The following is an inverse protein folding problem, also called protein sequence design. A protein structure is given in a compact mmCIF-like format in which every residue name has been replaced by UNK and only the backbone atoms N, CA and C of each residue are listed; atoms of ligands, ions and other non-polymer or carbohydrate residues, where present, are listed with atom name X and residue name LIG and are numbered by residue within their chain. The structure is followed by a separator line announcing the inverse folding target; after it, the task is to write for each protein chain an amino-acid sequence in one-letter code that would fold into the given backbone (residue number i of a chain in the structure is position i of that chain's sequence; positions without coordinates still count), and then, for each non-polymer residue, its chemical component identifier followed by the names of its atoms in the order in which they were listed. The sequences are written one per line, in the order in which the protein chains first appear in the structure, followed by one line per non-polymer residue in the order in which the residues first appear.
data_IF_830517186174
#
_entry.id   IF_830517186174
#
_cell.length_a   1.000
_cell.length_b   1.000
_cell.length_c   1.000
_cell.angle_alpha   90.00
_cell.angle_beta   90.00
_cell.angle_gamma   90.00
#
_symmetry.space_group_name_H-M   'P 1'
#
loop_
_entity.id
_entity.type
_entity.pdbx_description
1 polymer ?
#
# COMPACT_ATOMS: atom_id res chain seq x y z
N UNK A 1 2.94 -72.48 59.10
CA UNK A 1 4.42 -71.82 59.09
C UNK A 1 4.47 -70.31 58.70
N UNK A 2 4.24 -69.40 59.18
CA UNK A 2 3.59 -67.73 59.05
C UNK A 2 4.50 -67.04 58.86
N UNK A 3 5.20 -66.78 58.00
CA UNK A 3 6.52 -65.66 57.86
C UNK A 3 6.08 -64.19 57.76
N UNK A 4 6.09 -63.37 59.16
CA UNK A 4 5.93 -61.84 59.08
C UNK A 4 6.70 -61.17 58.09
N UNK A 5 6.13 -60.47 57.31
CA UNK A 5 7.47 -59.44 56.39
C UNK A 5 7.09 -57.97 57.24
N UNK A 6 7.83 -56.96 57.66
CA UNK A 6 8.10 -56.14 58.00
C UNK A 6 8.07 -55.08 57.69
N UNK A 7 6.66 -54.33 57.95
CA UNK A 7 7.21 -52.76 57.46
C UNK A 7 8.60 -51.98 57.42
N UNK A 8 8.94 -51.22 56.39
CA UNK A 8 9.87 -50.39 56.29
C UNK A 8 9.28 -49.00 56.10
N UNK A 9 9.60 -47.80 56.57
CA UNK A 9 9.21 -46.53 56.69
C UNK A 9 9.64 -46.26 55.05
N UNK A 10 8.97 -45.39 54.42
CA UNK A 10 8.77 -44.71 53.10
C UNK A 10 8.94 -42.89 53.89
N UNK A 11 10.00 -42.73 54.15
CA UNK A 11 9.87 -41.07 54.46
C UNK A 11 9.80 -40.31 52.96
N UNK A 12 8.70 -39.88 52.48
CA UNK A 12 8.48 -39.11 51.50
C UNK A 12 9.31 -37.65 51.84
N UNK A 13 10.38 -37.07 51.20
CA UNK A 13 10.71 -35.77 50.93
C UNK A 13 9.67 -35.19 50.11
N UNK A 14 8.76 -34.36 50.83
CA UNK A 14 7.91 -33.09 50.77
C UNK A 14 9.39 -32.09 49.82
N UNK A 15 8.90 -31.68 48.64
CA UNK A 15 9.83 -30.38 48.58
C UNK A 15 8.77 -29.69 48.15
N UNK A 16 9.38 -28.44 49.20
CA UNK A 16 8.90 -27.44 49.13
C UNK A 16 9.17 -26.54 47.85
N UNK A 17 7.27 -27.08 47.14
CA UNK A 17 7.66 -25.77 45.90
C UNK A 17 7.06 -24.67 46.61
N UNK A 18 8.10 -23.37 46.56
CA UNK A 18 7.64 -22.01 46.68
C UNK A 18 6.89 -21.53 45.86
N UNK A 19 5.65 -20.63 46.16
CA UNK A 19 4.61 -20.11 45.59
C UNK A 19 5.52 -19.03 44.36
N UNK A 20 4.95 -20.13 43.06
CA UNK A 20 4.88 -19.46 41.80
C UNK A 20 4.58 -18.11 42.15
N UNK A 21 5.13 -16.49 42.39
CA UNK A 21 4.13 -15.33 41.89
C UNK A 21 4.54 -14.91 40.47
N UNK A 22 2.94 -15.35 39.65
CA UNK A 22 2.62 -14.89 38.62
C UNK A 22 2.47 -13.33 39.02
N UNK A 23 3.62 -12.58 38.33
CA UNK A 23 3.53 -10.72 38.51
C UNK A 23 3.24 -10.62 37.39
N UNK A 24 1.51 -10.59 37.69
CA UNK A 24 0.67 -9.90 36.49
C UNK A 24 0.62 -8.78 36.42
N UNK A 25 1.62 -7.83 35.64
CA UNK A 25 1.67 -6.70 35.31
C UNK A 25 0.27 -6.16 35.09
N UNK A 26 -0.24 -4.98 36.16
CA UNK A 26 -1.47 -4.63 35.52
C UNK A 26 -1.81 -3.93 33.99
N UNK A 27 -2.40 -4.29 33.42
CA UNK A 27 -2.12 -3.66 32.11
C UNK A 27 -2.97 -2.30 32.21
N UNK A 28 -2.57 -1.45 31.79
CA UNK A 28 -2.45 0.15 32.33
C UNK A 28 -3.50 0.38 30.98
N UNK A 29 -4.29 1.13 30.90
CA UNK A 29 -5.14 1.78 29.42
C UNK A 29 -3.90 2.17 29.07
N UNK A 30 -4.04 2.12 27.98
CA UNK A 30 -3.66 3.02 26.60
C UNK A 30 -3.63 4.35 26.70
N UNK A 31 -2.69 5.22 26.96
CA UNK A 31 -2.72 6.64 27.14
C UNK A 31 -2.89 7.65 25.90
N UNK A 32 -2.62 6.48 24.82
CA UNK A 32 -3.22 6.70 23.01
C UNK A 32 -3.78 5.69 22.08
N UNK A 33 -4.89 6.08 21.89
CA UNK A 33 -6.19 4.84 21.12
C UNK A 33 -5.81 5.59 20.01
N UNK A 34 -5.52 4.79 18.73
CA UNK A 34 -5.56 5.45 17.30
C UNK A 34 -6.08 4.14 16.34
N UNK A 35 -6.70 5.10 15.47
CA UNK A 35 -7.16 4.01 14.33
C UNK A 35 -6.33 4.28 13.10
N UNK A 36 -5.64 3.53 12.20
CA UNK A 36 -5.04 3.19 11.07
C UNK A 36 -6.29 2.64 9.85
N UNK A 37 -6.27 2.81 9.01
CA UNK A 37 -7.10 3.10 7.98
C UNK A 37 -5.58 2.43 6.54
N UNK A 38 -6.88 1.77 5.71
CA UNK A 38 -6.21 1.29 4.22
C UNK A 38 -7.18 1.03 3.61
N UNK A 39 -7.25 0.77 1.91
CA UNK A 39 -8.05 0.63 0.99
C UNK A 39 -7.85 -1.02 0.59
N UNK A 40 -7.10 -1.06 1.19
CA UNK A 40 -6.62 -2.88 0.41
C UNK A 40 -7.40 -4.21 1.73
N UNK A 41 -7.44 -5.29 0.75
CA UNK A 41 -7.98 -6.44 2.00
C UNK A 41 -7.27 -7.07 2.80
N UNK A 42 -7.84 -7.38 3.69
CA UNK A 42 -7.20 -7.74 4.85
C UNK A 42 -6.38 -9.25 4.56
N UNK A 43 -6.74 -9.53 4.00
CA UNK A 43 -5.78 -10.77 3.55
C UNK A 43 -4.25 -10.40 3.28
N UNK A 44 -4.36 -9.39 2.64
CA UNK A 44 -2.99 -8.61 1.28
C UNK A 44 -1.94 -7.87 2.78
N UNK A 45 -0.49 -8.27 2.30
CA UNK A 45 0.66 -8.27 2.54
C UNK A 45 1.10 -6.78 3.34
N UNK A 46 0.24 -5.67 2.57
CA UNK A 46 -0.15 -4.60 3.23
C UNK A 46 -0.63 -4.71 4.99
N UNK A 47 -1.97 -4.84 4.68
CA UNK A 47 -3.10 -5.36 6.27
C UNK A 47 -2.19 -6.27 7.18
N UNK A 48 -1.68 -6.94 6.45
CA UNK A 48 -0.57 -8.06 7.73
C UNK A 48 1.00 -7.40 8.53
N UNK A 49 1.27 -6.59 7.66
CA UNK A 49 2.03 -5.46 8.05
C UNK A 49 1.89 -4.61 8.91
N UNK A 50 0.75 -3.77 8.58
CA UNK A 50 0.50 -2.82 9.31
C UNK A 50 -0.38 -3.54 11.28
N UNK A 51 -0.57 -4.39 11.05
CA UNK A 51 -0.99 -5.23 11.65
C UNK A 51 0.25 -4.89 13.16
N UNK A 52 0.84 -6.33 12.32
CA UNK A 52 2.24 -6.28 12.63
C UNK A 52 3.12 -5.31 13.71
N UNK A 53 3.13 -4.10 13.03
CA UNK A 53 3.33 -2.88 12.96
C UNK A 53 2.88 -2.43 14.42
N UNK A 54 1.99 -2.46 14.57
CA UNK A 54 1.06 -1.56 15.58
C UNK A 54 1.14 -2.83 16.78
N UNK A 55 1.33 -4.06 16.49
CA UNK A 55 1.75 -4.96 17.68
C UNK A 55 2.84 -4.39 18.39
N UNK A 56 3.74 -4.74 17.58
CA UNK A 56 4.95 -4.15 17.78
C UNK A 56 5.30 -3.07 18.46
N UNK A 57 5.15 -1.97 18.15
CA UNK A 57 4.65 -0.48 19.00
C UNK A 57 4.11 -0.67 20.00
N UNK A 58 2.70 -1.12 20.47
CA UNK A 58 2.21 -1.69 21.60
C UNK A 58 2.93 -1.83 22.11
N UNK A 59 3.68 -3.26 22.01
CA UNK A 59 4.87 -4.34 22.82
C UNK A 59 5.86 -2.95 23.57
N UNK A 60 6.59 -2.19 22.41
CA UNK A 60 7.56 -1.48 22.67
C UNK A 60 7.14 -0.28 23.86
N UNK A 61 6.23 -0.07 23.35
CA UNK A 61 5.45 0.88 24.73
C UNK A 61 4.72 0.49 25.78
N UNK A 62 5.10 -0.60 25.96
CA UNK A 62 4.22 -1.33 26.95
C UNK A 62 2.88 -0.73 27.14
N UNK A 63 1.97 -1.00 25.85
CA UNK A 63 0.84 -0.74 26.38
C UNK A 63 -0.11 0.76 25.86
N UNK A 64 1.06 1.65 26.20
CA UNK A 64 0.99 3.21 26.20
C UNK A 64 0.13 3.70 24.72
N UNK A 65 0.54 3.03 23.47
CA UNK A 65 -0.11 2.97 22.49
C UNK A 65 -1.01 1.63 22.29
N UNK A 66 -2.07 2.14 21.51
CA UNK A 66 -2.81 1.27 21.17
C UNK A 66 -3.82 1.42 19.74
N UNK A 67 -3.43 0.43 18.69
CA UNK A 67 -3.89 1.25 17.51
C UNK A 67 -5.05 0.16 16.82
N UNK A 68 -6.09 0.28 16.51
CA UNK A 68 -6.88 -0.70 15.49
C UNK A 68 -6.62 -0.45 14.21
N UNK A 69 -6.54 -1.31 13.29
CA UNK A 69 -6.17 -1.49 11.64
C UNK A 69 -7.41 -1.93 10.81
N UNK A 70 -8.21 -0.77 10.13
CA UNK A 70 -9.15 -1.13 9.62
C UNK A 70 -8.55 -1.39 7.81
N UNK A 71 -9.06 -2.57 7.31
CA UNK A 71 -8.84 -2.96 6.25
C UNK A 71 -9.95 -2.29 5.27
N UNK A 72 -9.94 -2.33 3.66
CA UNK A 72 -11.01 -2.07 2.83
C UNK A 72 -11.61 -0.69 3.15
N UNK A 73 -10.96 0.40 4.17
CA UNK A 73 -11.29 1.60 4.42
C UNK A 73 -12.70 1.06 5.59
N UNK A 74 -12.73 0.22 6.15
CA UNK A 74 -14.18 -0.18 7.04
C UNK A 74 -15.09 0.11 6.34
N UNK A 75 -15.21 -0.35 5.03
CA UNK A 75 -16.66 -0.18 3.99
C UNK A 75 -17.08 1.63 4.58
N UNK A 76 -16.37 2.78 5.11
CA UNK A 76 -16.94 3.89 5.03
C UNK A 76 -17.15 4.10 3.57
N UNK A 77 -18.50 5.02 3.40
CA UNK A 77 -18.91 5.66 2.25
C UNK A 77 -18.67 6.55 1.38
N UNK A 78 -18.24 6.45 0.32
CA UNK A 78 -17.55 7.62 -0.41
C UNK A 78 -16.17 7.13 -0.28
N UNK A 79 -15.38 6.05 0.42
CA UNK A 79 -14.37 5.18 -0.24
C UNK A 79 -13.46 6.31 -0.03
N UNK A 80 -11.74 6.09 -0.41
CA UNK A 80 -10.54 6.50 -0.46
C UNK A 80 -10.93 8.23 -0.33
N UNK A 81 -11.29 8.92 -0.88
CA UNK A 81 -11.78 10.15 -1.13
C UNK A 81 -11.98 10.53 0.70
N UNK A 82 -13.48 10.28 0.99
CA UNK A 82 -13.59 10.20 2.34
C UNK A 82 -13.16 9.92 3.17
N UNK A 83 -12.22 8.96 3.32
CA UNK A 83 -11.36 8.27 4.37
C UNK A 83 -10.20 9.65 4.66
N UNK A 84 -9.90 9.77 3.34
CA UNK A 84 -8.65 11.32 3.44
C UNK A 84 -9.80 12.37 3.94
N UNK A 85 -10.89 12.86 3.82
CA UNK A 85 -11.13 13.85 4.54
C UNK A 85 -11.34 13.43 5.96
N UNK A 86 -11.50 12.46 6.49
CA UNK A 86 -11.37 12.38 7.84
C UNK A 86 -10.16 12.02 8.84
N UNK A 87 -9.28 11.57 7.96
CA UNK A 87 -7.56 11.85 8.30
C UNK A 87 -7.41 13.35 8.53
N UNK A 88 -7.93 14.39 7.43
CA UNK A 88 -7.61 15.86 7.66
C UNK A 88 -8.47 16.67 8.69
N UNK A 89 -10.09 16.00 9.33
CA UNK A 89 -10.34 16.16 10.53
C UNK A 89 -9.56 15.69 11.87
N UNK A 90 -9.11 14.55 11.41
CA UNK A 90 -8.39 14.03 12.51
C UNK A 90 -9.27 12.98 13.39
N UNK A 91 -10.25 12.53 12.68
CA UNK A 91 -10.94 11.32 13.19
C UNK A 91 -10.28 9.73 12.94
N UNK A 92 -9.54 10.02 11.65
CA UNK A 92 -8.86 8.88 11.49
C UNK A 92 -7.28 9.39 11.88
N UNK A 93 -6.42 8.57 12.70
CA UNK A 93 -5.30 9.60 12.90
C UNK A 93 -4.15 8.59 12.40
N UNK A 94 -4.36 7.79 11.47
CA UNK A 94 -2.92 6.89 11.17
C UNK A 94 -4.17 6.65 9.55
N UNK A 95 -3.28 6.64 7.96
CA UNK A 95 -3.87 6.01 7.02
C UNK A 95 -2.67 5.90 6.15
N UNK A 96 -2.94 5.04 5.27
CA UNK A 96 -1.92 4.49 4.29
C UNK A 96 -2.73 4.33 2.91
N UNK A 97 -2.22 4.99 2.23
CA UNK A 97 -2.69 5.67 0.69
C UNK A 97 -2.30 5.77 -0.82
N UNK A 98 -2.41 5.61 -1.81
CA UNK A 98 -1.34 5.73 -2.93
C UNK A 98 -2.10 7.01 -3.35
N UNK A 99 -0.19 7.93 -3.93
CA UNK A 99 0.47 8.87 -3.84
C UNK A 99 -1.00 9.56 -4.50
N UNK A 100 -1.62 9.33 -5.82
CA UNK A 100 -2.29 9.61 -6.92
C UNK A 100 -3.92 9.79 -6.36
N UNK A 101 -3.96 9.45 -5.15
CA UNK A 101 -5.64 9.62 -4.60
C UNK A 101 -5.06 10.71 -3.44
N UNK A 102 -3.92 10.67 -2.96
CA UNK A 102 -3.08 11.91 -1.96
C UNK A 102 -3.24 13.40 -2.75
N UNK A 103 -2.62 13.03 -3.98
CA UNK A 103 -2.97 14.20 -5.37
C UNK A 103 -3.79 15.07 -5.26
N UNK A 104 -5.22 14.32 -5.06
CA UNK A 104 -6.31 15.06 -4.67
C UNK A 104 -6.51 15.78 -3.71
N UNK A 105 -5.53 15.96 -3.11
CA UNK A 105 -5.20 17.40 -1.81
C UNK A 105 -4.28 18.01 -2.15
N UNK A 106 -2.90 16.87 -2.22
CA UNK A 106 -1.74 17.45 -2.43
C UNK A 106 -1.31 17.02 -3.87
N UNK A 107 -1.39 17.97 -4.71
CA UNK A 107 -0.98 17.90 -6.14
C UNK A 107 0.11 16.76 -6.58
N UNK A 108 1.23 17.16 -5.71
CA UNK A 108 3.01 16.71 -5.86
C UNK A 108 3.14 15.18 -5.39
N UNK A 109 1.86 15.02 -4.55
CA UNK A 109 2.07 13.44 -4.28
C UNK A 109 1.55 12.40 -5.63
N UNK A 110 1.10 13.12 -6.59
CA UNK A 110 0.67 12.23 -7.89
C UNK A 110 2.18 11.91 -8.43
N UNK A 111 2.93 12.76 -8.33
CA UNK A 111 4.29 12.65 -9.41
C UNK A 111 5.16 11.43 -8.91
N UNK A 112 4.55 10.65 -7.84
CA UNK A 112 5.08 9.33 -7.83
C UNK A 112 4.53 7.88 -8.41
N UNK A 113 3.90 9.01 -9.47
CA UNK A 113 2.60 7.59 -10.37
C UNK A 113 3.10 8.35 -12.06
N UNK A 114 4.31 8.68 -12.28
CA UNK A 114 4.35 9.67 -13.78
C UNK A 114 4.69 8.06 -14.35
N UNK A 115 4.24 8.57 -15.38
CA UNK A 115 3.78 7.22 -16.24
C UNK A 115 5.52 6.92 -16.44
N UNK A 116 5.86 5.79 -16.60
CA UNK A 116 7.22 4.66 -17.09
C UNK A 116 8.25 5.72 -16.27
N UNK A 117 8.18 6.77 -15.27
CA UNK A 117 9.24 7.36 -14.41
C UNK A 117 10.37 5.73 -14.04
N UNK A 118 9.69 5.21 -13.36
CA UNK A 118 10.54 4.09 -12.48
C UNK A 118 10.27 2.59 -13.15
N UNK A 119 11.86 2.37 -13.26
CA UNK A 119 12.14 1.01 -14.37
C UNK A 119 11.62 -0.08 -13.12
N UNK A 120 11.69 0.03 -11.92
CA UNK A 120 11.25 -1.30 -11.23
C UNK A 120 10.87 -0.99 -9.77
N UNK A 121 10.29 -1.65 -8.90
CA UNK A 121 9.96 -1.05 -7.88
C UNK A 121 11.01 -0.72 -6.86
N UNK A 122 12.16 -1.44 -7.06
CA UNK A 122 13.84 -0.66 -6.07
C UNK A 122 14.33 0.62 -6.13
N UNK A 123 13.59 1.33 -7.50
CA UNK A 123 14.30 2.60 -7.66
C UNK A 123 13.52 3.15 -7.38
N UNK A 124 11.95 3.21 -7.05
CA UNK A 124 10.65 4.07 -7.04
C UNK A 124 10.94 3.86 -5.58
N UNK A 125 11.40 2.89 -4.72
CA UNK A 125 11.47 2.92 -3.18
C UNK A 125 12.46 4.32 -2.89
N UNK A 126 13.73 3.58 -3.65
CA UNK A 126 14.93 4.73 -2.77
C UNK A 126 14.54 6.21 -3.73
N UNK A 127 13.96 6.27 -4.38
CA UNK A 127 13.36 8.00 -4.95
C UNK A 127 12.28 8.29 -3.49
N UNK A 128 11.52 7.29 -3.53
CA UNK A 128 10.63 8.09 -1.94
C UNK A 128 11.10 8.13 -0.93
N UNK A 129 12.39 7.31 -0.48
CA UNK A 129 13.04 7.17 0.76
C UNK A 129 14.23 8.40 0.33
N UNK A 130 14.58 9.46 -0.58
CA UNK A 130 14.95 10.34 -0.91
C UNK A 130 14.51 11.17 -0.70
N UNK A 131 15.32 12.45 -1.09
CA UNK A 131 14.86 13.83 -1.43
C UNK A 131 13.49 14.38 -2.35
N UNK A 132 13.29 13.14 -2.93
CA UNK A 132 12.02 13.57 -4.14
C UNK A 132 10.59 13.05 -2.92
N UNK A 133 10.74 12.00 -2.07
CA UNK A 133 9.77 11.75 -0.53
C UNK A 133 9.60 12.68 0.15
N UNK A 134 10.93 13.07 0.77
CA UNK A 134 11.04 14.50 1.58
C UNK A 134 10.59 15.65 1.35
N UNK A 135 10.31 16.00 0.19
CA UNK A 135 9.73 16.75 -0.61
C UNK A 135 8.11 16.75 -0.64
N UNK A 136 7.87 15.66 -0.87
CA UNK A 136 6.31 14.85 -0.91
C UNK A 136 5.98 15.64 0.13
N UNK A 137 6.40 14.67 1.25
CA UNK A 137 6.28 15.10 2.75
C UNK A 137 6.00 16.45 3.22
N UNK A 138 7.20 17.57 2.76
CA UNK A 138 6.98 18.60 2.85
C UNK A 138 5.51 19.28 2.85
N UNK A 139 5.02 19.04 1.49
CA UNK A 139 3.71 19.72 0.76
C UNK A 139 2.56 18.95 1.53
N UNK A 140 3.07 17.43 2.18
CA UNK A 140 2.13 16.87 2.57
C UNK A 140 1.44 17.93 4.55
N UNK A 141 2.59 17.97 4.86
CA UNK A 141 2.70 18.67 5.95
C UNK A 141 1.76 19.87 5.87
N UNK A 142 2.25 20.89 4.80
CA UNK A 142 1.53 21.95 4.67
C UNK A 142 0.07 22.20 4.62
N UNK A 143 -0.70 20.57 4.27
CA UNK A 143 -1.87 20.13 4.10
C UNK A 143 -2.21 19.90 5.33
N UNK A 144 -1.95 19.43 6.17
CA UNK A 144 -2.29 18.96 7.76
C UNK A 144 -1.85 16.97 7.74
N UNK A 145 -0.53 16.75 6.99
CA UNK A 145 -1.06 15.38 7.05
C UNK A 145 0.95 15.17 7.46
N UNK A 146 1.17 14.16 8.01
CA UNK A 146 2.97 14.11 8.54
C UNK A 146 2.87 12.41 7.44
N UNK A 147 4.14 12.96 6.83
CA UNK A 147 4.48 11.56 5.94
C UNK A 147 5.82 11.12 6.60
N UNK A 148 5.41 9.61 6.74
CA UNK A 148 6.83 9.11 7.54
C UNK A 148 8.32 9.02 7.13
N UNK A 149 9.10 9.02 7.30
CA UNK A 149 10.35 9.12 6.75
C UNK A 149 10.82 8.00 5.63
N UNK A 150 10.19 6.55 6.12
CA UNK A 150 10.18 5.74 5.12
C UNK A 150 8.53 5.42 5.30
N UNK A 151 8.06 5.64 4.44
CA UNK A 151 6.55 5.78 4.04
C UNK A 151 5.99 4.69 3.21
N UNK A 152 6.67 4.68 2.20
CA UNK A 152 6.44 3.68 0.86
C UNK A 152 6.17 2.32 0.97
N UNK A 153 4.94 1.84 1.33
CA UNK A 153 5.28 0.10 1.43
C UNK A 153 4.56 -0.04 -0.11
N UNK A 154 5.20 -0.78 -0.57
CA UNK A 154 4.99 -1.67 -1.82
C UNK A 154 4.15 -2.15 -2.41
N UNK A 155 2.96 -1.82 -3.58
CA UNK A 155 2.24 -2.44 -4.24
C UNK A 155 2.80 -3.30 -5.45
N UNK A 156 3.93 -2.52 -6.12
CA UNK A 156 4.30 -2.97 -7.36
C UNK A 156 3.89 -2.44 -8.65
N UNK A 157 4.62 -2.80 -9.52
CA UNK A 157 4.77 -1.93 -11.00
C UNK A 157 3.15 -2.34 -11.53
N UNK A 158 2.25 -1.36 -11.91
CA UNK A 158 1.27 -1.65 -12.31
C UNK A 158 0.66 -2.32 -14.09
N UNK A 159 0.23 -3.16 -14.43
CA UNK A 159 -0.15 -4.22 -15.34
C UNK A 159 -1.88 -3.48 -16.08
N UNK A 160 -1.88 -3.63 -17.09
CA UNK A 160 -3.07 -3.79 -17.71
C UNK A 160 -3.21 -5.06 -18.08
N UNK A 161 -5.03 -5.48 -17.20
CA UNK A 161 -5.45 -6.55 -17.60
C UNK A 161 -7.27 -6.04 -18.33
N UNK A 162 -7.33 -7.59 -19.01
CA UNK A 162 -8.07 -7.14 -20.14
C UNK A 162 -8.84 -8.58 -19.98
N UNK A 163 -10.70 -8.38 -20.23
CA UNK A 163 -11.79 -9.31 -20.73
C UNK A 163 -11.24 -9.81 -22.06
N UNK A 164 -11.26 -9.00 -23.08
CA UNK A 164 -11.86 -9.66 -24.50
C UNK A 164 -10.00 -9.68 -25.09
N UNK A 165 -9.61 -9.41 -24.95
CA UNK A 165 -8.05 -9.26 -26.08
C UNK A 165 -6.66 -8.56 -25.24
N UNK A 166 -5.73 -8.89 -25.64
CA UNK A 166 -4.21 -8.52 -25.23
C UNK A 166 -3.89 -7.13 -25.53
N UNK A 167 -3.39 -6.25 -24.56
CA UNK A 167 -2.45 -4.88 -25.49
C UNK A 167 -1.25 -5.49 -25.74
N UNK A 168 -0.94 -4.85 -26.77
CA UNK A 168 0.40 -4.90 -27.09
C UNK A 168 0.88 -3.27 -27.86
N UNK A 169 0.02 -2.66 -27.81
CA UNK A 169 0.49 -1.46 -27.99
C UNK A 169 -0.42 -0.38 -27.92
N UNK A 170 0.07 0.99 -27.87
CA UNK A 170 -1.34 2.34 -27.62
C UNK A 170 -2.42 2.08 -28.46
N UNK A 171 -2.68 1.83 -29.64
CA UNK A 171 -3.75 1.60 -30.44
C UNK A 171 -4.92 0.95 -29.81
N UNK A 172 -4.38 0.15 -29.07
CA UNK A 172 -5.61 -0.82 -28.96
C UNK A 172 -6.09 -0.90 -27.82
N UNK A 173 -6.30 0.19 -27.26
CA UNK A 173 -6.88 1.15 -26.08
C UNK A 173 -8.01 2.06 -26.59
N UNK A 174 -7.70 2.25 -28.39
CA UNK A 174 -8.68 2.96 -28.85
C UNK A 174 -10.35 2.97 -28.49
N UNK A 175 -11.13 3.72 -27.84
CA UNK A 175 -12.61 3.46 -27.18
C UNK A 175 -12.50 2.34 -26.32
N UNK A 176 -11.90 1.39 -25.46
CA UNK A 176 -11.49 0.73 -24.56
C UNK A 176 -12.04 1.43 -23.07
N UNK A 177 -13.23 0.70 -22.56
CA UNK A 177 -13.22 1.78 -20.96
C UNK A 177 -12.85 0.59 -20.11
N UNK A 178 -11.86 1.38 -19.73
CA UNK A 178 -10.64 0.92 -18.54
C UNK A 178 -11.12 1.94 -17.30
N UNK A 179 -11.22 0.85 -16.44
CA UNK A 179 -11.54 0.87 -14.86
C UNK A 179 -10.12 2.07 -14.58
N UNK A 180 -9.84 2.90 -14.21
CA UNK A 180 -8.59 3.56 -13.47
C UNK A 180 -9.11 3.97 -11.90
N UNK A 181 -8.11 3.92 -11.01
CA UNK A 181 -8.58 4.86 -9.19
C UNK A 181 -8.85 5.96 -9.66
N UNK A 182 -9.15 6.81 -8.50
CA UNK A 182 -9.18 8.11 -8.67
C UNK A 182 -7.75 8.82 -8.16
N UNK A 183 -7.33 9.81 -9.29
CA UNK A 183 -5.93 9.99 -9.68
C UNK A 183 -5.94 10.85 -11.13
N UNK A 184 -5.76 11.98 -11.27
CA UNK A 184 -5.66 12.32 -12.36
C UNK A 184 -4.74 12.35 -13.38
N UNK A 185 -3.53 11.88 -12.78
CA UNK A 185 -2.86 11.30 -13.97
C UNK A 185 -2.62 10.20 -14.43
N UNK A 186 -3.13 9.05 -13.72
CA UNK A 186 -3.64 8.24 -14.44
C UNK A 186 -4.71 7.76 -15.50
N UNK A 187 -5.81 8.97 -15.26
CA UNK A 187 -6.68 9.32 -16.22
C UNK A 187 -6.03 9.94 -17.20
N UNK A 188 -5.37 11.16 -17.22
CA UNK A 188 -4.60 11.51 -18.53
C UNK A 188 -3.68 10.40 -18.94
N UNK A 189 -3.40 9.76 -18.29
CA UNK A 189 -2.32 8.47 -19.18
C UNK A 189 -2.90 8.12 -20.29
N UNK A 190 -4.26 7.26 -19.33
CA UNK A 190 -4.70 6.24 -20.47
C UNK A 190 -5.56 7.07 -21.34
N UNK A 191 -6.44 8.28 -21.08
CA UNK A 191 -7.04 8.98 -21.83
C UNK A 191 -6.15 9.44 -23.39
N UNK A 192 -4.42 9.28 -23.04
CA UNK A 192 -3.88 9.98 -23.94
C UNK A 192 -3.46 8.64 -24.86
N UNK A 193 -3.42 7.34 -24.44
CA UNK A 193 -3.32 6.14 -25.31
C UNK A 193 -4.80 5.72 -25.93
N UNK A 194 -5.60 6.80 -25.68
CA UNK A 194 -6.88 6.86 -26.72
C UNK A 194 -7.94 5.81 -25.87
N UNK A 195 -7.74 5.59 -24.86
CA UNK A 195 -8.81 5.03 -23.90
C UNK A 195 -10.15 5.72 -23.03
N UNK A 196 -10.59 5.25 -23.05
CA UNK A 196 -12.03 5.91 -21.71
C UNK A 196 -12.22 5.15 -20.60
N UNK A 197 -11.03 5.93 -19.56
CA UNK A 197 -10.96 5.23 -18.33
C UNK A 197 -12.20 5.94 -17.57
N UNK A 198 -12.48 5.19 -16.68
CA UNK A 198 -13.42 5.43 -15.90
C UNK A 198 -12.97 4.99 -14.41
N UNK A 199 -13.34 6.22 -13.68
CA UNK A 199 -12.42 6.21 -12.23
C UNK A 199 -14.22 5.64 -11.67
N UNK A 200 -13.19 4.48 -10.57
CA UNK A 200 -14.07 3.37 -9.63
C UNK A 200 -13.24 3.32 -8.54
N UNK A 201 -13.77 3.12 -7.56
CA UNK A 201 -13.01 3.35 -5.68
C UNK A 201 -12.38 1.32 -6.09
N UNK A 202 -11.71 1.00 -5.42
CA UNK A 202 -10.74 -0.20 -5.39
C UNK A 202 -11.72 -0.96 -5.54
N UNK A 203 -12.57 -1.24 -3.92
CA UNK A 203 -13.92 -1.97 -3.92
C UNK A 203 -14.81 -2.82 -4.95
N UNK A 204 -14.82 -1.63 -6.10
CA UNK A 204 -15.99 -1.44 -6.89
C UNK A 204 -15.30 -2.27 -8.09
N UNK A 205 -14.14 -2.29 -8.12
CA UNK A 205 -13.51 -2.88 -9.62
C UNK A 205 -14.40 -4.38 -10.14
N UNK A 206 -14.06 -5.85 -9.05
CA UNK A 206 -15.08 -6.61 -9.51
C UNK A 206 -16.48 -6.48 -10.45
N UNK A 207 -17.11 -5.48 -9.73
CA UNK A 207 -18.13 -5.36 -9.99
C UNK A 207 -18.59 -4.94 -11.51
N UNK A 208 -17.78 -3.75 -11.31
CA UNK A 208 -17.22 -2.77 -12.75
C UNK A 208 -17.22 -3.97 -13.63
N UNK A 209 -15.96 -4.82 -13.84
CA UNK A 209 -15.88 -6.07 -14.79
C UNK A 209 -17.39 -6.61 -14.92
N UNK A 210 -17.84 -6.95 -14.03
CA UNK A 210 -18.87 -8.11 -14.03
C UNK A 210 -19.73 -7.87 -14.64
N UNK A 211 -20.07 -6.54 -14.43
CA UNK A 211 -21.36 -5.75 -15.13
C UNK A 211 -21.23 -5.59 -16.65
N UNK A 212 -19.45 -5.52 -17.34
CA UNK A 212 -19.60 -4.78 -18.50
C UNK A 212 -19.51 -3.41 -18.78
N UNK A 213 -19.45 -3.31 -17.07
CA UNK A 213 -19.62 -1.27 -17.54
C UNK A 213 -17.93 -0.48 -18.09
N UNK A 214 -16.67 -1.96 -17.50
CA UNK A 214 -15.69 -1.72 -17.81
C UNK A 214 -15.31 -2.93 -18.35
N UNK A 215 -14.37 -3.02 -19.45
CA UNK A 215 -13.42 -3.83 -19.84
C UNK A 215 -12.31 -4.11 -19.87
N UNK A 216 -11.76 -3.89 -18.85
CA UNK A 216 -10.09 -3.72 -18.59
C UNK A 216 -10.24 -2.60 -17.21
N UNK A 217 -8.80 -3.34 -16.26
CA UNK A 217 -8.42 -2.29 -15.21
C UNK A 217 -6.81 -2.80 -15.11
N UNK A 218 -6.73 -1.82 -14.61
CA UNK A 218 -4.60 -1.80 -14.58
C UNK A 218 -4.73 -1.52 -12.81
N UNK A 219 -3.38 -2.67 -12.16
CA UNK A 219 -2.67 -2.97 -11.08
C UNK A 219 -1.78 -3.69 -11.10
N UNK A 220 -0.81 -3.65 -10.12
CA UNK A 220 0.07 -5.26 -9.98
C UNK A 220 -0.70 -6.34 -9.85
N UNK A 221 -0.10 -7.10 -9.97
CA UNK A 221 -0.82 -8.41 -10.01
C UNK A 221 -1.34 -8.79 -8.52
N UNK A 222 -0.86 -8.65 -7.71
CA UNK A 222 -1.35 -8.98 -6.34
C UNK A 222 -2.47 -8.33 -5.67
N UNK A 223 -2.80 -6.89 -6.75
CA UNK A 223 -4.50 -6.68 -6.29
C UNK A 223 -5.25 -7.55 -7.27
N UNK A 224 -5.04 -8.01 -8.46
CA UNK A 224 -5.56 -8.68 -9.15
C UNK A 224 -6.07 -9.85 -8.36
N UNK A 225 -4.89 -10.87 -7.79
CA UNK A 225 -5.37 -11.66 -6.82
C UNK A 225 -6.21 -11.35 -5.61
N UNK A 226 -6.05 -10.29 -5.13
CA UNK A 226 -6.92 -9.93 -3.42
C UNK A 226 -8.18 -9.16 -4.05
N UNK A 227 -9.07 -9.18 -4.98
CA UNK A 227 -9.67 -8.63 -5.84
C UNK A 227 -10.82 -10.03 -6.51
N UNK A 228 -10.32 -10.96 -6.62
CA UNK A 228 -10.03 -11.95 -7.32
C UNK A 228 -10.33 -11.47 -8.78
N UNK A 229 -9.92 -10.34 -9.34
CA UNK A 229 -10.21 -9.90 -10.84
C UNK A 229 -9.61 -10.98 -11.62
N UNK A 230 -8.67 -12.23 -11.41
CA UNK A 230 -8.07 -13.08 -12.32
C UNK A 230 -9.47 -14.21 -12.46
N UNK A 231 -10.60 -14.04 -12.04
CA UNK A 231 -12.16 -14.81 -12.69
C UNK A 231 -12.74 -14.13 -13.42
N UNK A 232 -12.64 -12.57 -13.87
CA UNK A 232 -13.04 -11.73 -15.16
C UNK A 232 -12.18 -11.91 -15.97
N UNK A 233 -10.78 -11.20 -16.06
CA UNK A 233 -9.67 -11.53 -17.08
C UNK A 233 -9.25 -12.53 -17.35
N UNK A 234 -8.83 -12.36 -18.91
CA UNK A 234 -8.09 -13.69 -19.38
C UNK A 234 -6.71 -13.05 -19.99
N UNK A 235 -6.48 -11.93 -20.00
CA UNK A 235 -5.02 -11.26 -21.08
C UNK A 235 -4.74 -10.17 -19.77
N UNK A 236 -3.30 -10.84 -19.56
CA UNK A 236 -2.20 -9.68 -18.94
C UNK A 236 -1.13 -8.87 -19.72
N UNK A 237 -1.12 -7.52 -19.75
CA UNK A 237 -0.21 -7.09 -20.61
C UNK A 237 0.77 -6.73 -19.81
N UNK A 238 2.07 -6.69 -19.70
CA UNK A 238 3.39 -6.25 -19.05
C UNK A 238 3.20 -5.04 -19.27
N UNK A 239 2.93 -4.18 -19.12
CA UNK A 239 2.87 -2.69 -19.52
C UNK A 239 4.06 -2.07 -18.37
N UNK A 240 4.22 -2.31 -17.17
CA UNK A 240 5.37 -1.90 -16.64
C UNK A 240 4.64 -0.30 -16.50
N UNK A 241 3.41 0.06 -16.90
CA UNK A 241 3.41 1.59 -17.14
C UNK A 241 3.42 2.63 -15.67
N UNK A 242 3.52 2.45 -14.77
CA UNK A 242 3.52 3.11 -13.67
C UNK A 242 3.83 2.17 -12.42
N UNK A 243 4.72 2.41 -11.18
CA UNK A 243 4.83 1.87 -9.97
C UNK A 243 3.32 2.45 -9.04
N UNK A 244 3.08 1.65 -8.20
CA UNK A 244 2.02 2.37 -6.91
C UNK A 244 2.75 2.05 -5.63
N UNK A 245 2.71 2.59 -4.73
CA UNK A 245 2.91 2.54 -3.40
C UNK A 245 2.23 3.06 -3.01
N UNK A 246 2.23 2.47 -1.25
CA UNK A 246 1.27 3.19 -0.11
C UNK A 246 1.87 3.75 0.97
N UNK A 247 1.76 5.15 0.76
CA UNK A 247 2.15 6.62 1.54
C UNK A 247 1.46 6.03 2.91
N UNK A 248 2.26 5.76 4.30
CA UNK A 248 2.20 5.68 5.43
C UNK A 248 2.60 7.17 6.10
N UNK A 249 1.02 7.93 6.21
CA UNK A 249 0.86 9.40 6.83
C UNK A 249 0.20 8.96 8.16
N UNK A 250 0.66 10.70 9.06
CA UNK A 250 -0.47 10.42 10.33
C UNK A 250 -1.43 11.66 10.20
N UNK A 251 -2.38 12.22 10.62
CA UNK A 251 -3.14 13.52 11.04
C UNK A 251 -1.79 14.03 12.00
N UNK A 252 -1.66 15.42 10.95
CA UNK A 252 -0.28 16.07 11.72
C UNK A 252 -0.31 16.50 12.79
N UNK A 253 -1.71 17.16 13.72
CA UNK A 253 -1.75 17.65 14.86
C UNK A 253 -1.21 16.41 15.73
N UNK A 254 -2.22 14.92 15.41
CA UNK A 254 -1.95 14.06 16.36
C UNK A 254 -0.80 13.47 16.65
N UNK A 255 0.24 13.83 15.11
CA UNK A 255 1.57 13.15 15.70
C UNK A 255 2.77 14.44 16.30
N UNK A 256 1.83 15.13 15.92
CA UNK A 256 3.09 16.44 16.72
C UNK A 256 2.59 17.10 18.20
N UNK A 257 1.51 16.25 18.70
CA UNK A 257 1.47 16.19 20.16
C UNK A 257 1.60 15.21 21.05
N UNK A 258 2.19 13.89 20.29
CA UNK A 258 2.92 12.78 20.84
C UNK A 258 4.38 12.94 21.25
N UNK A 259 4.33 12.23 22.35
CA UNK A 259 5.80 12.55 23.04
C UNK A 259 7.26 11.84 21.92
N UNK A 260 8.23 12.61 21.83
CA UNK A 260 9.04 11.80 20.99
C UNK A 260 9.81 10.63 21.78
N UNK A 261 9.84 10.47 22.47
CA UNK A 261 9.99 8.88 22.49
C UNK A 261 8.90 7.79 22.42
N UNK A 262 7.67 8.44 22.08
CA UNK A 262 6.53 7.70 21.13
C UNK A 262 6.90 7.40 19.55
N UNK A 263 7.14 8.68 19.41
CA UNK A 263 7.48 9.10 17.83
C UNK A 263 8.02 8.22 17.34
N UNK A 264 9.45 8.04 17.89
CA UNK A 264 10.50 6.92 17.69
C UNK A 264 10.38 5.85 17.67
N UNK A 265 9.27 5.18 18.83
CA UNK A 265 9.35 3.92 18.51
C UNK A 265 8.00 3.75 17.52
N UNK A 266 7.26 4.44 16.72
CA UNK A 266 6.48 4.10 15.68
C UNK A 266 7.15 4.61 14.27
N UNK A 267 7.79 5.50 14.39
CA UNK A 267 8.64 5.53 12.80
C UNK A 267 10.01 4.24 12.82
N UNK A 268 10.71 3.80 13.62
CA UNK A 268 11.33 2.81 13.44
C UNK A 268 10.80 1.71 13.42
N UNK A 269 9.53 1.00 13.90
CA UNK A 269 8.61 0.34 13.49
C UNK A 269 8.32 0.25 12.09
N UNK A 270 7.68 1.54 11.79
CA UNK A 270 7.32 2.09 10.51
C UNK A 270 8.54 1.63 9.25
N UNK A 271 9.81 1.95 9.61
CA UNK A 271 10.76 1.61 8.81
C UNK A 271 11.16 0.43 8.81
N UNK A 272 10.88 -0.42 9.81
CA UNK A 272 11.12 -1.39 9.40
C UNK A 272 10.08 -2.66 8.49
N UNK A 273 8.71 -2.46 8.86
CA UNK A 273 7.63 -3.28 7.98
C UNK A 273 7.35 -2.99 6.84
N UNK A 274 7.90 -1.52 6.62
CA UNK A 274 7.65 -1.03 5.11
C UNK A 274 8.74 -1.94 4.86
N UNK A 275 9.83 -2.09 5.08
CA UNK A 275 11.30 -2.84 4.35
C UNK A 275 10.82 -4.37 4.40
N UNK A 276 9.89 -4.54 5.48
CA UNK A 276 9.76 -6.35 5.17
C UNK A 276 8.47 -6.44 4.23
N UNK A 277 7.51 -5.72 4.13
CA UNK A 277 6.45 -5.57 3.36
C UNK A 277 6.76 -5.87 1.77
N UNK A 278 7.90 -4.58 1.90
CA UNK A 278 8.34 -4.46 0.21
C UNK A 278 8.82 -5.83 -0.06
N UNK A 279 9.98 -6.44 0.37
CA UNK A 279 10.41 -8.18 0.42
C UNK A 279 9.47 -8.75 -0.15
N UNK A 280 8.36 -9.31 0.58
CA UNK A 280 6.94 -9.74 0.44
C UNK A 280 6.10 -9.50 -0.46
N UNK A 281 6.23 -8.37 -0.81
CA UNK A 281 5.35 -8.05 -1.80
C UNK A 281 5.67 -7.97 -3.60
N UNK A 282 7.14 -7.95 -3.31
CA UNK A 282 8.43 -8.10 -4.50
C UNK A 282 7.87 -9.78 -4.74
N UNK A 283 8.26 -10.81 -4.08
CA UNK A 283 8.11 -11.92 -3.89
C UNK A 283 6.88 -12.54 -4.41
N UNK A 284 5.76 -12.34 -3.70
CA UNK A 284 4.17 -12.58 -4.41
C UNK A 284 4.22 -11.71 -5.50
N UNK A 285 4.12 -10.75 -6.03
CA UNK A 285 3.87 -10.30 -7.55
C UNK A 285 4.96 -11.02 -8.18
N UNK A 286 6.24 -11.31 -7.73
CA UNK A 286 7.15 -12.40 -9.15
C UNK A 286 6.68 -13.87 -9.52
N UNK A 287 5.47 -14.29 -8.15
CA UNK A 287 5.36 -15.95 -7.97
C UNK A 287 3.89 -15.97 -8.69
N UNK A 288 2.98 -15.00 -9.62
CA UNK A 288 1.76 -14.78 -9.69
C UNK A 288 1.72 -15.03 -11.18
N UNK A 289 2.55 -14.62 -11.90
CA UNK A 289 2.62 -14.79 -12.96
C UNK A 289 2.74 -16.25 -13.49
N UNK A 290 3.30 -16.80 -12.95
CA UNK A 290 3.05 -18.40 -13.05
C UNK A 290 1.75 -19.26 -12.47
N UNK A 291 1.18 -18.35 -11.45
CA UNK A 291 -0.09 -18.85 -10.85
C UNK A 291 -1.03 -18.46 -11.55
N UNK A 292 -1.29 -17.33 -12.39
CA UNK A 292 -2.62 -17.16 -12.98
C UNK A 292 -2.63 -17.68 -14.53
N UNK A 293 -0.69 -17.91 -15.28
CA UNK A 293 -1.06 -18.76 -16.14
C UNK A 293 -1.57 -20.39 -16.17
N UNK A 294 -0.68 -20.58 -15.18
CA UNK A 294 -1.71 -21.97 -14.60
C UNK A 294 -3.19 -22.10 -14.40
N UNK A 295 -3.69 -21.14 -14.37
CA UNK A 295 -5.37 -20.48 -14.36
C UNK A 295 -5.73 -20.30 -15.96
N UNK A 296 -5.12 -20.23 -17.02
CA UNK A 296 -5.07 -20.08 -18.28
C UNK A 296 -5.18 -18.62 -18.51
N UNK A 297 -4.73 -17.56 -17.51
CA UNK A 297 -4.53 -16.35 -18.11
C UNK A 297 -3.45 -16.16 -19.05
N UNK A 298 -3.59 -15.61 -20.49
CA UNK A 298 -2.37 -15.51 -20.98
C UNK A 298 -2.32 -14.03 -21.00
N UNK A 299 0.02 -13.66 -20.67
CA UNK A 299 0.35 -12.95 -20.77
C UNK A 299 1.29 -12.56 -22.29
N UNK A 300 0.91 -11.34 -22.21
CA UNK A 300 2.35 -10.69 -22.94
C UNK A 300 2.77 -9.56 -22.64
N UNK A 301 4.06 -9.76 -23.32
CA UNK A 301 5.06 -8.19 -22.88
C UNK A 301 4.49 -7.49 -24.49
N UNK A 302 4.90 -6.16 -23.80
CA UNK A 302 4.57 -4.70 -24.42
C UNK A 302 5.97 -3.93 -24.70
N UNK A 303 5.82 -3.18 -26.00
CA UNK A 303 6.92 -2.20 -26.34
C UNK A 303 6.29 -0.85 -26.11
N UNK A 304 7.56 -0.95 -24.66
CA UNK A 304 7.47 0.35 -24.23
C UNK A 304 7.52 1.77 -24.45
N UNK A 305 8.47 1.82 -25.55
CA UNK A 305 8.57 3.02 -26.06
C UNK A 305 7.65 3.75 -26.78
N UNK A 306 6.71 2.61 -27.38
CA UNK A 306 5.83 3.05 -28.21
C UNK A 306 4.37 4.02 -27.12
N UNK A 307 4.35 3.58 -25.84
CA UNK A 307 3.51 3.53 -24.77
C UNK A 307 4.52 5.49 -24.84
N UNK A 308 5.29 4.87 -24.60
CA UNK A 308 6.05 6.22 -23.83
C UNK A 308 6.01 7.30 -24.99
N UNK A 309 6.18 7.16 -26.28
CA UNK A 309 5.75 8.14 -27.55
C UNK A 309 4.22 8.47 -27.24
N UNK A 310 3.64 8.51 -27.00
CA UNK A 310 2.13 9.11 -26.45
C UNK A 310 2.18 10.11 -25.54
N UNK A 311 3.26 10.06 -24.66
CA UNK A 311 3.27 11.02 -23.17
C UNK A 311 3.66 12.41 -23.18
N UNK A 312 3.93 12.79 -24.57
CA UNK A 312 4.61 13.55 -24.35
C UNK A 312 3.98 15.08 -23.98
N UNK A 313 2.74 15.00 -24.16
CA UNK A 313 1.16 16.22 -23.72
C UNK A 313 1.01 15.75 -22.16
N UNK A 314 1.30 14.96 -21.78
CA UNK A 314 1.12 14.33 -20.08
C UNK A 314 2.06 14.89 -19.49
N UNK A 315 3.31 14.83 -19.95
CA UNK A 315 4.59 14.87 -19.51
C UNK A 315 4.59 16.47 -19.18
N UNK A 316 4.51 17.04 -20.30
CA UNK A 316 4.39 18.73 -20.11
C UNK A 316 3.63 19.53 -18.79
N UNK A 317 2.20 19.17 -19.22
CA UNK A 317 0.82 19.34 -18.38
C UNK A 317 1.41 18.47 -16.89
N UNK A 318 2.18 17.50 -16.58
CA UNK A 318 2.13 17.37 -15.32
C UNK A 318 3.09 18.28 -14.72
N UNK A 319 4.58 18.34 -15.61
CA UNK A 319 5.77 19.44 -15.14
C UNK A 319 5.35 20.78 -14.90
N UNK A 320 4.07 21.00 -15.53
CA UNK A 320 3.48 22.26 -15.06
C UNK A 320 2.73 22.68 -13.87
N UNK A 321 1.83 21.38 -13.55
CA UNK A 321 1.15 21.38 -12.68
C UNK A 321 1.68 21.22 -11.47
N UNK A 322 3.08 19.65 -11.17
CA UNK A 322 3.70 19.81 -9.88
C UNK A 322 4.38 20.89 -10.03
N UNK A 323 5.19 21.67 -11.16
CA UNK A 323 5.93 22.63 -10.41
C UNK A 323 7.82 22.35 -10.99
N UNK A 324 8.43 22.76 -11.09
CA UNK A 324 9.94 22.47 -11.64
C UNK A 324 10.47 21.79 -10.30
N UNK A 325 10.22 22.47 -8.61
CA UNK A 325 10.83 21.72 -7.92
C UNK A 325 10.60 19.90 -8.04
N UNK A 326 9.51 19.81 -8.27
CA UNK A 326 9.15 18.18 -7.92
C UNK A 326 9.39 17.89 -9.20
N UNK A 327 9.27 17.98 -10.34
CA UNK A 327 9.80 17.47 -11.11
C UNK A 327 11.29 17.42 -11.40
N UNK A 328 12.05 18.18 -11.17
CA UNK A 328 13.58 17.88 -11.43
C UNK A 328 13.65 17.08 -10.08
N UNK A 329 13.49 16.88 -8.92
CA UNK A 329 13.62 15.99 -8.02
C UNK A 329 13.73 14.67 -8.56
N UNK A 330 12.73 14.28 -9.26
CA UNK A 330 11.80 13.10 -9.72
C UNK A 330 13.00 12.88 -10.76
N UNK A 331 13.67 13.36 -11.82
CA UNK A 331 14.47 13.02 -13.00
C UNK A 331 15.95 13.44 -12.51
N UNK A 332 16.23 13.92 -11.16
CA UNK A 332 17.43 13.46 -10.46
C UNK A 332 17.29 11.91 -9.97
N UNK A 333 16.35 10.94 -9.77
CA UNK A 333 16.16 9.54 -9.64
C UNK A 333 16.16 8.93 -10.78
N UNK A 334 15.52 9.37 -11.57
CA UNK A 334 14.99 8.53 -12.65
C UNK A 334 15.61 8.84 -14.39
N UNK A 335 16.07 10.12 -14.06
CA UNK A 335 16.75 10.45 -15.48
C UNK A 335 15.37 11.19 -16.26
N UNK A 336 15.93 11.99 -17.45
CA UNK A 336 14.69 12.31 -18.36
C UNK A 336 13.75 11.83 -18.28
N UNK A 337 12.47 12.89 -18.58
CA UNK A 337 11.74 12.44 -18.55
C UNK A 337 10.56 12.78 -19.94
N UNK A 338 11.16 13.29 -21.04
CA UNK A 338 10.76 13.67 -22.34
C UNK A 338 11.06 15.58 -22.20
#
# INVERSE_FOLDING_TARGET
MATQFSRRSVIAAAGALGPITIIVKPTRAADHKFVQYHNQPAGGTLHKNLVAMWEAVRAETNGRVETTVYAENNKIAGGDPEALKKLLAGEIQFFTLMGGIIGTVVPVAEAQQVPFAFKSAPEAHKAIDGPFGRYIGEEMAAKGMYLFPVAGFDNGMRQVTTVNRPIAKPDDFAGMKIRVPPGQMIFDTFAAFGAQPITTPANQIYDALKSGRVEAQENPLAIMQGYKLDEMVKYVSMTNHMWSGFNLMAHLRTWTALPDEIKGVIENNAANYVRQQREEQGRLNAGLRDTFTARGIAFNEVDQAAFRARLPGVYATWKDKLGNKCWSLLEAEVGKLG
#
